data_IF_232316395598
#
_entry.id   IF_232316395598
#
_cell.length_a   1.000
_cell.length_b   1.000
_cell.length_c   1.000
_cell.angle_alpha   90.00
_cell.angle_beta   90.00
_cell.angle_gamma   90.00
#
_symmetry.space_group_name_H-M   'P 1'
#
loop_
_entity.id
_entity.type
_entity.pdbx_description
1 polymer ?
#
# COMPACT_ATOMS: atom_id res chain seq x y z
N UNK A 1 12.17 16.82 16.47
CA UNK A 1 10.69 16.87 15.91
C UNK A 1 10.54 16.60 14.41
N UNK A 2 9.67 16.00 14.22
CA UNK A 2 9.73 14.53 13.21
C UNK A 2 9.06 15.60 12.42
N UNK A 3 9.10 14.77 11.11
CA UNK A 3 8.46 15.30 9.61
C UNK A 3 6.51 15.34 10.28
N UNK A 4 6.20 16.13 9.71
CA UNK A 4 4.62 16.32 9.79
C UNK A 4 3.91 16.27 9.00
N UNK A 5 2.92 15.37 8.77
CA UNK A 5 1.79 15.13 7.18
C UNK A 5 1.03 16.72 7.11
N UNK A 6 0.37 16.75 6.22
CA UNK A 6 -0.89 18.17 6.00
C UNK A 6 -2.04 18.06 7.50
N UNK A 7 -2.12 16.82 7.62
CA UNK A 7 -3.18 16.88 8.80
C UNK A 7 -2.59 16.63 10.23
N UNK A 8 -1.31 17.46 10.33
CA UNK A 8 -0.78 17.20 11.98
C UNK A 8 -1.54 17.59 12.75
N UNK A 9 -2.25 18.97 12.18
CA UNK A 9 -2.77 20.36 12.97
C UNK A 9 -4.25 19.36 13.76
N UNK A 10 -4.89 18.98 12.55
CA UNK A 10 -6.09 18.04 12.68
C UNK A 10 -6.06 17.04 14.08
N UNK A 11 -4.93 16.19 13.68
CA UNK A 11 -4.36 15.27 14.64
C UNK A 11 -4.61 15.60 16.13
N UNK A 12 -3.64 16.65 16.48
CA UNK A 12 -3.84 17.17 17.51
C UNK A 12 -5.24 17.73 17.92
N UNK A 13 -5.94 18.27 17.71
CA UNK A 13 -7.27 19.14 17.82
C UNK A 13 -8.11 17.78 17.54
N UNK A 14 -8.39 16.41 17.21
CA UNK A 14 -9.13 15.36 17.09
C UNK A 14 -8.55 14.66 18.67
N UNK A 15 -7.53 15.45 19.49
CA UNK A 15 -7.27 14.34 20.91
C UNK A 15 -6.02 13.31 20.33
N UNK A 16 -5.88 13.57 19.24
CA UNK A 16 -4.61 12.14 19.04
C UNK A 16 -3.38 12.16 19.74
N UNK A 17 -3.44 10.98 20.59
CA UNK A 17 -1.61 10.40 20.75
C UNK A 17 -1.02 10.41 19.28
N UNK A 18 0.19 11.25 19.69
CA UNK A 18 1.01 11.72 18.94
C UNK A 18 2.39 10.95 19.03
N UNK A 19 2.90 10.04 17.96
CA UNK A 19 4.08 9.49 18.53
C UNK A 19 4.93 9.48 17.12
N UNK A 20 6.66 9.30 17.23
CA UNK A 20 7.46 8.62 16.40
C UNK A 20 7.21 7.56 15.69
N UNK A 21 6.45 7.93 14.24
CA UNK A 21 6.51 6.84 13.61
C UNK A 21 7.57 6.70 12.25
N UNK A 22 8.39 5.77 12.13
CA UNK A 22 9.85 6.06 11.00
C UNK A 22 10.23 7.46 10.76
N UNK A 23 10.39 8.33 11.85
CA UNK A 23 10.81 9.70 11.38
C UNK A 23 9.46 10.96 11.72
N UNK A 24 8.20 10.31 11.24
CA UNK A 24 7.57 11.40 11.09
C UNK A 24 6.37 11.22 12.29
N UNK A 25 5.93 12.08 12.68
CA UNK A 25 5.01 12.47 13.86
C UNK A 25 3.43 12.37 13.34
N UNK A 26 3.14 10.72 13.72
CA UNK A 26 1.72 10.21 13.28
C UNK A 26 1.25 10.15 14.42
N UNK A 27 -0.93 10.48 14.28
CA UNK A 27 -1.36 9.39 15.51
C UNK A 27 -1.60 8.37 16.32
N UNK A 28 -1.33 7.58 17.23
CA UNK A 28 -1.22 6.32 17.67
C UNK A 28 -2.87 6.02 17.71
N UNK A 29 -3.47 6.85 18.23
CA UNK A 29 -4.87 6.37 18.30
C UNK A 29 -5.54 7.89 18.88
N UNK A 30 -6.60 8.03 18.57
CA UNK A 30 -7.70 9.02 19.15
C UNK A 30 -8.24 9.06 20.33
N UNK A 31 -7.57 8.28 21.15
CA UNK A 31 -8.44 7.55 22.39
C UNK A 31 -8.44 6.14 23.10
N UNK A 32 -8.74 5.38 22.08
CA UNK A 32 -8.40 3.70 22.35
C UNK A 32 -8.84 3.06 20.94
N UNK A 33 -7.28 2.32 20.79
CA UNK A 33 -7.01 1.87 18.96
C UNK A 33 -7.78 0.47 18.98
N UNK A 34 -8.19 -0.08 20.55
CA UNK A 34 -8.92 -1.26 19.72
C UNK A 34 -10.22 -0.52 19.80
N UNK A 35 -10.86 0.54 20.25
CA UNK A 35 -12.66 0.74 19.88
C UNK A 35 -12.20 0.98 18.40
N UNK A 36 -11.17 1.69 17.73
CA UNK A 36 -11.11 1.99 16.12
C UNK A 36 -10.86 1.46 15.11
N UNK A 37 -10.12 0.38 16.07
CA UNK A 37 -10.34 -1.28 15.30
C UNK A 37 -11.53 -2.16 14.83
N UNK A 38 -12.30 -1.63 16.38
CA UNK A 38 -13.44 -2.68 16.00
C UNK A 38 -14.86 -1.58 15.06
N UNK A 39 -14.50 -0.48 14.94
CA UNK A 39 -15.26 0.39 14.28
C UNK A 39 -15.07 0.25 12.87
N UNK A 40 -13.62 0.11 12.44
CA UNK A 40 -13.37 0.05 11.20
C UNK A 40 -13.99 -1.68 10.69
N UNK A 41 -14.01 -2.73 11.50
CA UNK A 41 -14.61 -3.89 11.18
C UNK A 41 -15.98 -3.60 11.36
N UNK A 42 -16.92 -2.69 11.87
CA UNK A 42 -18.20 -2.66 12.15
C UNK A 42 -18.80 -2.06 11.31
N UNK A 43 -17.98 -0.96 10.59
CA UNK A 43 -18.62 0.11 9.61
C UNK A 43 -17.33 1.03 9.20
N UNK A 44 -16.36 1.87 9.30
CA UNK A 44 -15.23 2.53 8.93
C UNK A 44 -14.92 3.46 9.54
N UNK A 45 -13.38 3.63 8.97
CA UNK A 45 -12.56 4.47 9.79
C UNK A 45 -11.91 5.13 8.79
N UNK A 46 -11.26 6.29 8.63
CA UNK A 46 -10.12 7.07 8.33
C UNK A 46 -8.84 7.25 9.20
N UNK A 47 -7.84 6.70 8.29
CA UNK A 47 -6.81 6.71 8.77
C UNK A 47 -5.62 7.73 7.54
N UNK A 48 -4.15 8.51 8.49
CA UNK A 48 -3.87 9.42 7.44
C UNK A 48 -2.42 8.93 7.42
N UNK A 49 -2.77 8.58 5.85
CA UNK A 49 -1.28 7.60 5.44
C UNK A 49 -0.54 8.45 4.58
N UNK A 50 -0.72 9.84 4.64
CA UNK A 50 0.34 10.89 3.63
C UNK A 50 1.49 10.87 3.64
N UNK A 51 2.23 10.22 4.87
CA UNK A 51 3.41 9.84 4.76
C UNK A 51 4.29 8.67 4.17
N UNK A 52 3.54 7.76 3.40
CA UNK A 52 3.47 7.51 2.64
C UNK A 52 4.34 8.38 1.67
N UNK A 53 5.03 7.30 0.62
CA UNK A 53 5.96 8.05 -0.56
C UNK A 53 5.26 7.89 -1.69
N UNK A 54 4.20 9.19 -3.06
CA UNK A 54 3.97 8.34 -3.89
C UNK A 54 4.83 9.16 -5.53
N UNK A 55 5.11 7.80 -6.47
CA UNK A 55 6.14 8.13 -7.30
C UNK A 55 5.75 7.99 -8.68
N UNK A 56 5.29 8.97 -9.65
CA UNK A 56 4.83 8.65 -10.72
C UNK A 56 6.15 8.24 -11.75
N UNK A 57 5.63 7.36 -12.30
CA UNK A 57 6.44 6.61 -13.37
C UNK A 57 6.58 6.51 -14.94
N UNK A 58 7.19 7.58 -15.39
CA UNK A 58 6.61 7.64 -16.86
C UNK A 58 7.75 7.66 -18.06
N UNK A 59 7.31 7.98 -19.50
CA UNK A 59 8.26 7.71 -20.50
C UNK A 59 8.04 6.58 -21.69
N UNK A 60 9.37 6.24 -22.40
CA UNK A 60 8.70 5.64 -23.12
C UNK A 60 9.41 4.09 -22.70
N UNK A 61 9.75 3.86 -21.97
CA UNK A 61 10.25 2.94 -21.03
C UNK A 61 10.16 2.87 -19.62
N UNK A 62 9.06 2.98 -19.50
CA UNK A 62 8.61 2.99 -17.98
C UNK A 62 7.74 1.75 -17.60
N UNK A 63 7.89 0.87 -18.54
CA UNK A 63 7.32 -0.76 -18.59
C UNK A 63 8.47 -1.35 -18.66
N UNK A 64 9.43 -1.24 -19.24
CA UNK A 64 10.55 -2.12 -19.47
C UNK A 64 11.14 -1.94 -18.13
N UNK A 65 11.74 -0.46 -17.87
CA UNK A 65 12.40 -0.21 -16.49
C UNK A 65 11.49 -0.80 -15.13
N UNK A 66 10.15 -0.95 -15.45
CA UNK A 66 9.47 -1.36 -13.94
C UNK A 66 9.75 -2.91 -13.96
N UNK A 67 9.52 -3.60 -15.45
CA UNK A 67 9.99 -5.33 -15.54
C UNK A 67 11.32 -5.32 -15.09
N UNK A 68 12.25 -4.50 -14.87
CA UNK A 68 13.40 -4.60 -14.77
C UNK A 68 13.67 -4.75 -12.92
N UNK A 69 13.32 -3.45 -12.69
CA UNK A 69 13.32 -3.14 -11.09
C UNK A 69 12.57 -4.24 -10.37
N UNK A 70 11.20 -4.70 -10.28
CA UNK A 70 10.39 -4.96 -9.86
C UNK A 70 10.23 -6.94 -9.67
N UNK A 71 9.92 -7.76 -8.92
CA UNK A 71 9.75 -9.28 -8.77
C UNK A 71 8.60 -9.39 -9.68
N UNK A 72 7.23 -8.20 -9.57
CA UNK A 72 6.15 -8.47 -10.46
C UNK A 72 5.99 -7.83 -11.97
N UNK A 73 5.25 -8.59 -12.58
CA UNK A 73 5.29 -8.16 -13.62
C UNK A 73 4.28 -7.41 -14.48
N UNK A 74 4.88 -5.66 -14.45
CA UNK A 74 3.54 -4.58 -14.35
C UNK A 74 3.14 -4.70 -16.12
N UNK A 75 3.55 -6.07 -16.91
CA UNK A 75 2.89 -5.81 -18.03
C UNK A 75 1.16 -6.67 -18.16
N UNK A 76 1.35 -7.30 -16.97
CA UNK A 76 0.66 -8.26 -16.75
C UNK A 76 -0.81 -7.38 -16.17
N UNK A 77 -0.52 -5.83 -16.03
CA UNK A 77 -2.01 -5.38 -15.98
C UNK A 77 -3.25 -4.41 -16.88
N UNK A 78 -2.60 -4.92 -18.28
CA UNK A 78 -3.15 -4.92 -19.24
C UNK A 78 -4.15 -3.64 -19.48
N UNK A 79 -4.66 -3.09 -18.77
CA UNK A 79 -5.78 -2.10 -18.68
C UNK A 79 -5.47 -0.82 -17.70
N UNK A 80 -5.57 -0.02 -17.94
CA UNK A 80 -5.67 1.60 -17.17
C UNK A 80 -7.06 1.45 -15.97
N UNK A 81 -5.73 1.51 -14.95
CA UNK A 81 -6.41 1.21 -13.24
C UNK A 81 -6.30 0.00 -12.71
N UNK A 82 -5.57 -0.87 -13.59
CA UNK A 82 -5.46 -2.06 -12.66
C UNK A 82 -4.03 -1.72 -11.80
N UNK A 83 -4.19 -2.50 -10.90
CA UNK A 83 -2.94 -2.23 -10.19
C UNK A 83 -2.09 -3.96 -9.57
N UNK A 84 -0.90 -3.85 -8.85
CA UNK A 84 -0.20 -5.45 -8.40
C UNK A 84 0.29 -4.58 -7.14
N UNK A 85 0.66 -6.07 -6.73
CA UNK A 85 1.29 -5.54 -5.44
C UNK A 85 2.52 -6.55 -5.83
N UNK A 86 3.89 -5.64 -5.50
CA UNK A 86 5.57 -6.53 -6.34
C UNK A 86 6.55 -6.01 -4.43
N UNK A 87 7.50 -7.11 -4.85
CA UNK A 87 8.75 -6.74 -3.68
C UNK A 87 9.09 -6.12 -4.96
N UNK A 88 10.51 -5.15 -4.10
CA UNK A 88 11.54 -4.68 -5.40
C UNK A 88 12.81 -5.00 -4.19
N UNK A 89 13.80 -5.41 -5.37
CA UNK A 89 14.48 -6.20 -4.78
C UNK A 89 16.21 -6.02 -4.58
N UNK A 90 16.81 -6.19 -3.89
CA UNK A 90 18.31 -5.96 -4.07
C UNK A 90 19.33 -7.09 -4.79
N UNK A 91 20.16 -7.13 -5.32
CA UNK A 91 20.81 -8.15 -6.63
C UNK A 91 21.11 -9.66 -5.90
N UNK A 92 20.92 -9.83 -4.64
CA UNK A 92 20.61 -11.01 -3.11
C UNK A 92 19.54 -11.51 -3.22
N UNK A 93 18.22 -10.82 -3.75
CA UNK A 93 17.69 -11.12 -4.01
C UNK A 93 16.76 -10.92 -2.12
N UNK A 94 17.00 -9.66 -1.35
CA UNK A 94 16.31 -9.44 -0.49
C UNK A 94 15.27 -8.07 -0.61
N UNK A 95 14.32 -7.83 0.10
CA UNK A 95 13.66 -6.95 0.24
C UNK A 95 13.87 -5.61 0.25
N UNK A 96 13.68 -4.72 -0.56
CA UNK A 96 14.22 -3.37 -0.63
C UNK A 96 13.29 -2.58 0.23
N UNK A 97 12.28 -2.85 -0.45
CA UNK A 97 10.51 -2.60 0.00
C UNK A 97 9.67 -3.30 -0.85
N UNK A 98 8.14 -3.38 -0.08
CA UNK A 98 7.36 -3.45 -1.33
C UNK A 98 6.27 -2.53 -1.21
N UNK A 99 5.49 -2.62 -2.53
CA UNK A 99 4.90 -1.48 -2.56
C UNK A 99 4.03 -1.63 -3.72
N UNK A 100 2.76 -1.02 -3.85
CA UNK A 100 1.80 -1.27 -5.07
C UNK A 100 2.11 -0.38 -5.83
N UNK A 101 1.33 -0.82 -7.68
CA UNK A 101 2.14 0.11 -8.35
C UNK A 101 0.46 0.05 -9.38
N UNK A 102 -0.05 1.08 -9.89
CA UNK A 102 -1.19 1.42 -10.59
C UNK A 102 -0.52 1.58 -12.02
N UNK A 103 -1.37 0.70 -12.98
CA UNK A 103 -1.29 2.07 -14.60
C UNK A 103 -2.08 2.77 -14.97
N UNK A 104 -1.42 3.96 -14.68
CA UNK A 104 -2.40 5.42 -15.17
C UNK A 104 -2.68 4.85 -16.83
N UNK A 105 -3.12 6.45 -17.24
CA UNK A 105 -3.05 6.74 -18.49
C UNK A 105 -1.62 6.95 -18.81
N UNK A 106 -0.98 8.20 -18.24
CA UNK A 106 0.32 9.03 -18.41
C UNK A 106 1.62 7.99 -17.76
N UNK A 107 1.16 6.40 -17.72
CA UNK A 107 2.39 5.72 -17.14
C UNK A 107 1.75 4.63 -15.87
N UNK A 108 2.48 5.16 -15.07
CA UNK A 108 2.35 4.19 -13.73
C UNK A 108 2.73 5.23 -12.50
N UNK A 109 1.63 4.68 -11.39
CA UNK A 109 2.01 5.67 -9.84
C UNK A 109 2.32 4.08 -8.99
N UNK A 110 3.50 4.76 -8.38
CA UNK A 110 4.29 3.88 -7.39
C UNK A 110 3.76 4.41 -6.02
N UNK A 111 3.20 3.39 -5.08
CA UNK A 111 3.15 3.73 -3.69
C UNK A 111 4.27 2.94 -2.70
N UNK A 112 5.17 3.54 -1.71
CA UNK A 112 6.18 3.22 -1.33
C UNK A 112 5.82 3.14 0.00
N UNK A 113 6.67 2.79 1.46
CA UNK A 113 6.15 3.27 2.68
C UNK A 113 7.28 4.24 2.66
N UNK A 114 6.58 4.72 4.15
CA UNK A 114 7.48 5.88 4.21
C UNK A 114 8.63 6.13 4.92
N UNK A 115 9.07 5.04 6.26
CA UNK A 115 10.65 4.90 6.42
C UNK A 115 11.46 4.56 5.45
N UNK A 116 11.34 4.05 4.24
CA UNK A 116 11.80 3.47 2.96
C UNK A 116 12.07 4.23 2.36
N UNK A 117 11.77 5.69 2.37
CA UNK A 117 11.93 6.29 1.17
C UNK A 117 12.99 7.27 0.57
N UNK A 118 14.08 7.55 1.39
CA UNK A 118 14.97 7.40 0.66
C UNK A 118 15.94 6.93 0.14
N UNK A 119 16.44 5.31 0.42
CA UNK A 119 16.73 4.61 0.32
C UNK A 119 15.66 3.88 -1.13
N UNK A 120 14.47 3.88 -1.22
CA UNK A 120 13.45 3.12 -2.64
C UNK A 120 14.17 4.51 -3.14
N UNK A 121 13.89 5.66 -3.17
CA UNK A 121 13.61 7.10 -4.20
C UNK A 121 15.53 6.94 -4.73
N UNK A 122 16.87 6.40 -3.99
CA UNK A 122 17.81 6.06 -4.25
C UNK A 122 18.57 4.58 -5.48
N UNK A 123 17.18 3.41 -5.07
CA UNK A 123 17.37 2.49 -6.03
C UNK A 123 16.63 2.53 -6.74
N UNK A 124 15.48 3.24 -6.76
CA UNK A 124 15.01 3.26 -7.81
C UNK A 124 15.77 4.16 -8.99
N UNK A 125 16.14 5.39 -8.84
CA UNK A 125 17.27 6.52 -8.85
C UNK A 125 18.50 5.57 -10.07
N UNK A 126 19.08 4.43 -9.25
CA UNK A 126 19.95 4.10 -9.73
C UNK A 126 19.81 3.29 -10.40
N UNK A 127 18.65 2.58 -10.21
CA UNK A 127 17.98 1.05 -11.39
C UNK A 127 17.14 1.84 -12.34
N UNK A 128 17.25 3.17 -12.79
CA UNK A 128 16.88 4.26 -13.54
C UNK A 128 17.66 3.85 -14.88
N UNK A 129 19.19 3.87 -14.87
CA UNK A 129 20.59 3.93 -15.70
C UNK A 129 20.20 3.33 -16.60
N UNK A 130 20.26 3.50 -17.83
CA UNK A 130 19.83 3.55 -18.85
C UNK A 130 18.78 3.07 -19.76
N UNK A 131 17.68 3.35 -18.93
CA UNK A 131 16.25 3.80 -19.03
C UNK A 131 15.51 4.81 -19.58
N UNK A 132 15.12 5.21 -20.83
CA UNK A 132 14.05 6.18 -20.89
C UNK A 132 12.72 6.52 -20.08
N UNK A 133 13.10 6.90 -19.07
CA UNK A 133 12.01 7.30 -17.65
C UNK A 133 12.10 8.54 -16.88
N UNK A 134 11.23 8.95 -16.74
CA UNK A 134 11.16 9.74 -15.62
C UNK A 134 10.57 9.83 -14.67
N UNK A 135 11.41 9.71 -13.04
CA UNK A 135 10.57 9.51 -11.97
C UNK A 135 10.27 11.17 -10.93
N UNK A 136 9.05 10.76 -10.90
CA UNK A 136 8.46 12.37 -10.36
C UNK A 136 8.03 11.89 -8.77
N UNK A 137 8.68 11.93 -8.02
CA UNK A 137 7.96 12.11 -6.34
C UNK A 137 7.18 12.96 -5.89
N UNK A 138 5.72 12.80 -5.59
CA UNK A 138 4.61 13.62 -5.54
C UNK A 138 4.18 14.09 -4.30
N UNK A 139 5.56 14.71 -3.73
CA UNK A 139 5.72 15.38 -2.04
C UNK A 139 4.53 16.08 -2.35
N UNK A 140 3.22 16.70 -3.60
CA UNK A 140 2.61 18.06 -3.16
C UNK A 140 0.93 16.95 -2.79
N UNK A 141 1.30 16.00 -2.89
CA UNK A 141 -0.21 14.98 -2.10
C UNK A 141 -0.38 14.43 -0.61
N UNK A 142 -1.34 14.46 -0.60
CA UNK A 142 -2.00 13.71 0.60
C UNK A 142 -2.52 12.32 0.26
N UNK A 143 -2.93 11.71 1.46
CA UNK A 143 -3.45 10.24 1.38
C UNK A 143 -4.16 10.13 2.35
N UNK A 144 -5.26 9.82 2.14
CA UNK A 144 -6.38 9.36 3.23
C UNK A 144 -7.09 7.85 3.09
N UNK A 145 -6.64 6.70 3.92
CA UNK A 145 -7.18 5.75 3.68
C UNK A 145 -8.73 5.24 4.87
N UNK A 146 -9.78 5.36 3.74
CA UNK A 146 -11.22 5.54 4.24
C UNK A 146 -11.30 3.74 4.29
N UNK A 147 -11.51 3.14 5.35
CA UNK A 147 -11.94 1.50 5.20
C UNK A 147 -12.38 0.84 5.95
N UNK A 148 -13.29 -0.03 5.68
CA UNK A 148 -14.63 -0.75 6.36
C UNK A 148 -15.26 -1.40 5.39
N UNK A 149 -16.18 -1.94 5.98
CA UNK A 149 -17.88 -2.11 5.00
C UNK A 149 -18.54 -1.00 4.25
N UNK A 150 -18.44 -0.26 4.89
CA UNK A 150 -18.97 0.83 4.56
C UNK A 150 -18.63 2.31 4.20
N UNK A 151 -16.97 1.71 4.53
CA UNK A 151 -16.34 3.15 3.71
C UNK A 151 -16.81 3.41 2.46
N UNK A 152 -17.06 2.91 1.32
CA UNK A 152 -17.18 3.78 -0.04
C UNK A 152 -18.86 4.23 -0.31
N UNK A 153 -19.58 3.52 0.72
CA UNK A 153 -20.85 4.36 0.31
C UNK A 153 -20.77 5.36 1.26
N UNK A 154 -20.41 5.55 2.48
CA UNK A 154 -19.75 7.00 3.19
C UNK A 154 -19.13 8.31 2.03
N UNK A 155 -17.87 7.58 1.69
CA UNK A 155 -17.11 8.05 1.10
C UNK A 155 -17.97 8.71 -0.01
N UNK A 156 -18.67 8.12 -0.95
CA UNK A 156 -19.75 8.67 -1.84
C UNK A 156 -20.22 9.55 -1.87
N UNK A 157 -20.56 9.79 -0.76
CA UNK A 157 -21.79 10.68 -0.24
C UNK A 157 -21.44 12.15 -0.06
N UNK A 158 -19.58 12.12 -0.26
CA UNK A 158 -19.30 13.63 0.71
C UNK A 158 -17.76 13.56 -0.68
N UNK A 159 -18.17 13.18 -1.67
CA UNK A 159 -17.24 13.81 -2.85
C UNK A 159 -18.08 14.01 -4.19
N UNK A 160 -17.97 14.77 -5.40
CA UNK A 160 -18.56 15.34 -6.44
C UNK A 160 -19.18 14.07 -6.88
N UNK A 161 -19.96 14.44 -7.72
CA UNK A 161 -21.00 13.16 -8.62
C UNK A 161 -19.93 11.87 -9.22
N UNK A 162 -19.07 13.11 -10.24
CA UNK A 162 -18.12 11.87 -10.86
C UNK A 162 -17.17 10.97 -10.32
N UNK A 163 -16.75 12.04 -8.43
CA UNK A 163 -15.52 11.29 -8.13
C UNK A 163 -16.88 9.78 -7.41
N UNK A 164 -17.73 10.08 -6.65
CA UNK A 164 -18.75 9.18 -6.64
C UNK A 164 -19.07 8.18 -7.60
N UNK A 165 -19.26 8.16 -9.01
CA UNK A 165 -19.02 7.48 -9.90
C UNK A 165 -17.98 6.50 -9.93
N UNK A 166 -17.00 7.32 -9.54
CA UNK A 166 -15.91 6.35 -9.92
C UNK A 166 -15.91 5.12 -8.63
N UNK A 167 -16.06 6.26 -7.57
CA UNK A 167 -16.49 4.90 -5.86
C UNK A 167 -16.68 3.98 -6.85
N UNK A 168 -17.99 3.72 -6.90
CA UNK A 168 -18.98 2.59 -7.29
C UNK A 168 -18.21 1.80 -8.64
N UNK A 169 -17.94 2.48 -9.58
CA UNK A 169 -17.43 1.47 -10.37
C UNK A 169 -16.31 1.13 -10.44
N UNK A 170 -15.00 1.17 -9.34
CA UNK A 170 -13.68 0.38 -8.55
C UNK A 170 -14.26 -0.32 -8.61
N UNK A 171 -13.56 -1.77 -8.80
CA UNK A 171 -13.23 -3.06 -8.58
C UNK A 171 -12.10 -3.26 -7.82
N UNK A 172 -12.03 -4.34 -7.00
CA UNK A 172 -11.02 -4.35 -5.88
C UNK A 172 -9.73 -4.56 -6.76
N UNK A 173 -8.31 -3.71 -5.99
CA UNK A 173 -7.37 -3.44 -6.69
C UNK A 173 -7.20 -2.92 -8.05
N UNK A 174 -8.13 -1.99 -8.23
CA UNK A 174 -8.16 -0.65 -9.16
C UNK A 174 -8.11 0.85 -8.64
N UNK A 175 -7.42 1.88 -9.16
CA UNK A 175 -7.16 3.16 -9.34
C UNK A 175 -7.20 3.80 -10.02
N UNK A 176 -8.24 4.82 -10.15
CA UNK A 176 -7.90 5.79 -11.54
C UNK A 176 -8.06 7.32 -11.27
N UNK A 177 -7.95 8.25 -11.57
CA UNK A 177 -7.78 9.74 -11.55
C UNK A 177 -9.37 10.06 -11.76
N UNK A 178 -10.09 10.95 -10.90
CA UNK A 178 -10.86 11.89 -11.33
C UNK A 178 -10.33 13.15 -10.65
N UNK A 179 -10.41 14.36 -11.71
CA UNK A 179 -9.46 15.14 -11.96
C UNK A 179 -8.26 15.53 -11.10
N UNK A 180 -7.78 16.05 -9.85
CA UNK A 180 -6.73 16.11 -9.18
C UNK A 180 -6.64 14.97 -8.22
N UNK A 181 -7.54 14.39 -8.66
CA UNK A 181 -7.41 13.49 -7.11
C UNK A 181 -7.59 11.70 -7.48
N UNK A 182 -6.40 11.04 -7.13
CA UNK A 182 -6.37 9.60 -7.69
C UNK A 182 -7.09 8.77 -6.72
N UNK A 183 -8.25 7.88 -6.93
CA UNK A 183 -8.86 7.61 -5.80
C UNK A 183 -8.69 5.80 -6.56
N UNK A 184 -7.71 4.76 -5.43
CA UNK A 184 -7.93 3.43 -5.42
C UNK A 184 -8.24 2.88 -4.09
N UNK A 185 -9.50 1.29 -4.76
CA UNK A 185 -10.10 0.37 -3.86
C UNK A 185 -9.15 -0.86 -3.24
N UNK A 186 -8.03 -0.10 -2.64
CA UNK A 186 -7.23 -0.41 -2.04
C UNK A 186 -6.98 -0.41 -0.91
N UNK A 187 -6.10 -1.26 0.04
CA UNK A 187 -6.19 -0.82 1.83
C UNK A 187 -5.17 -1.66 2.36
N UNK A 188 -5.08 -1.97 3.92
CA UNK A 188 -3.71 -2.15 4.54
C UNK A 188 -4.95 -2.74 5.73
N UNK A 189 -6.14 -3.75 5.91
CA UNK A 189 -6.79 -3.64 7.00
C UNK A 189 -7.61 -4.95 6.54
N UNK A 190 -7.77 -5.54 5.45
CA UNK A 190 -8.46 -6.74 5.01
C UNK A 190 -9.67 -6.26 5.04
N UNK A 191 -10.23 -4.86 5.43
CA UNK A 191 -11.84 -4.98 4.86
C UNK A 191 -11.82 -3.71 3.57
N UNK A 192 -12.72 -4.35 2.72
CA UNK A 192 -13.00 -3.02 1.58
C UNK A 192 -12.73 -1.46 2.01
N UNK A 193 -12.82 -0.82 0.91
CA UNK A 193 -12.67 0.71 1.33
C UNK A 193 -11.45 1.43 0.26
N UNK A 194 -11.21 2.78 0.43
CA UNK A 194 -10.77 3.28 -0.45
C UNK A 194 -9.07 4.01 0.15
N UNK A 195 -8.30 4.31 -1.06
CA UNK A 195 -6.96 5.29 -0.33
C UNK A 195 -7.23 6.51 -1.49
N UNK A 196 -7.42 7.41 -1.02
CA UNK A 196 -7.09 8.33 -1.61
C UNK A 196 -6.41 9.60 -1.93
N UNK A 197 -5.65 9.61 -2.70
CA UNK A 197 -4.67 10.83 -3.08
C UNK A 197 -4.86 12.22 -3.70
N UNK A 198 -4.90 13.49 -3.24
CA UNK A 198 -5.25 14.59 -2.89
C UNK A 198 -4.21 15.44 -2.99
N UNK A 199 -4.64 16.92 -3.48
CA UNK A 199 -3.57 17.93 -3.41
C UNK A 199 -3.85 17.97 -1.62
N UNK A 200 -2.59 18.33 -1.28
CA UNK A 200 -1.97 18.43 0.00
C UNK A 200 -3.26 19.34 0.99
N UNK A 201 -3.62 20.60 -0.30
CA UNK A 201 -4.57 21.75 0.23
C UNK A 201 -5.24 21.37 0.77
N UNK A 202 -6.06 19.77 -0.01
CA UNK A 202 -7.35 19.98 0.17
C UNK A 202 -7.69 18.81 1.26
N UNK A 203 -6.17 18.06 1.60
CA UNK A 203 -6.79 17.26 2.81
C UNK A 203 -7.67 17.62 4.07
N UNK A 204 -6.98 18.88 4.41
CA UNK A 204 -7.45 19.27 6.01
C UNK A 204 -9.17 19.37 6.14
N UNK A 205 -9.37 19.86 4.59
CA UNK A 205 -11.07 20.35 4.64
C UNK A 205 -11.65 19.18 4.23
N UNK A 206 -10.89 17.63 3.59
CA UNK A 206 -11.65 16.57 3.26
C UNK A 206 -11.85 15.56 4.75
N UNK A 207 -10.68 15.84 5.88
CA UNK A 207 -10.99 15.07 6.71
C UNK A 207 -11.60 15.48 7.90
N UNK A 208 -12.31 16.67 7.67
CA UNK A 208 -12.97 17.75 8.44
C UNK A 208 -14.36 16.96 8.52
N UNK A 209 -14.97 17.17 6.85
CA UNK A 209 -16.21 16.40 6.15
C UNK A 209 -16.28 15.29 6.87
N UNK A 210 -15.04 14.42 6.42
CA UNK A 210 -15.48 13.08 6.56
C UNK A 210 -15.58 12.73 8.50
N UNK A 211 -14.82 13.64 9.12
CA UNK A 211 -15.33 12.89 10.98
C UNK A 211 -16.43 14.01 10.99
N UNK A 212 -16.69 14.65 10.54
CA UNK A 212 -18.30 15.57 10.42
C UNK A 212 -19.49 14.71 10.12
N UNK A 213 -19.06 13.84 9.08
CA UNK A 213 -20.29 13.28 8.41
C UNK A 213 -20.24 11.32 9.74
N UNK A 214 -19.51 11.46 10.53
CA UNK A 214 -19.50 10.75 11.66
C UNK A 214 -18.44 9.15 11.12
N UNK A 215 -17.75 9.50 10.55
CA UNK A 215 -16.63 8.54 9.85
C UNK A 215 -15.09 8.68 11.09
N UNK A 216 -14.89 8.22 11.54
CA UNK A 216 -14.25 7.82 13.43
C UNK A 216 -12.76 7.89 12.28
N UNK A 217 -11.79 8.66 12.98
CA UNK A 217 -10.26 8.70 12.84
C UNK A 217 -9.62 7.97 13.52
N UNK A 218 -9.04 6.67 12.93
CA UNK A 218 -7.92 6.00 13.55
C UNK A 218 -6.65 6.20 13.04
N UNK A 219 -5.96 5.67 14.27
CA UNK A 219 -4.65 5.79 14.45
C UNK A 219 -3.47 4.45 13.57
N UNK A 220 -2.27 4.51 14.26
CA UNK A 220 -1.24 3.39 13.59
C UNK A 220 -1.77 2.04 15.08
N UNK A 221 -2.19 1.99 15.46
CA UNK A 221 -2.61 1.13 16.28
C UNK A 221 -3.52 0.15 16.14
N UNK A 222 -4.65 0.98 15.32
CA UNK A 222 -5.66 0.47 14.71
C UNK A 222 -5.25 -0.29 13.76
N UNK A 223 -4.23 0.20 12.80
CA UNK A 223 -3.65 0.18 11.85
C UNK A 223 -2.71 -1.50 11.62
N UNK A 224 -2.17 -1.50 12.73
CA UNK A 224 -1.12 -2.66 12.92
C UNK A 224 -2.28 -3.58 13.14
N UNK A 225 -2.89 -3.51 14.38
CA UNK A 225 -4.06 -4.62 14.57
C UNK A 225 -4.54 -5.59 13.69
N UNK A 226 -5.36 -4.46 12.98
CA UNK A 226 -5.98 -5.09 11.13
C UNK A 226 -5.12 -5.31 10.15
N UNK A 227 -3.88 -5.40 10.24
CA UNK A 227 -3.04 -5.57 8.99
C UNK A 227 -2.86 -6.79 9.45
N UNK A 228 -2.21 -7.23 11.13
CA UNK A 228 -1.70 -8.30 11.43
C UNK A 228 -3.20 -9.61 11.40
N UNK A 229 -3.80 -9.38 11.38
CA UNK A 229 -5.15 -9.99 11.22
C UNK A 229 -6.01 -10.44 9.90
N UNK A 230 -5.32 -9.52 9.10
CA UNK A 230 -5.41 -9.42 7.63
C UNK A 230 -4.11 -10.31 6.81
N UNK A 231 -3.42 -10.73 7.53
CA UNK A 231 -1.89 -11.25 7.39
C UNK A 231 -1.11 -10.60 6.15
N UNK A 232 -1.39 -9.06 6.74
CA UNK A 232 -0.35 -8.09 5.43
C UNK A 232 1.17 -8.20 6.06
N UNK A 233 1.93 -8.35 5.59
CA UNK A 233 3.32 -7.38 6.01
C UNK A 233 3.98 -6.22 6.27
N UNK A 234 4.37 -6.26 6.98
CA UNK A 234 4.62 -4.97 7.48
C UNK A 234 6.86 -4.80 7.32
N UNK A 235 7.08 -4.02 6.59
CA UNK A 235 8.26 -3.81 5.97
C UNK A 235 8.80 -3.67 7.54
N UNK A 236 10.29 -3.88 7.52
CA UNK A 236 11.15 -3.93 8.84
C UNK A 236 11.03 -4.24 10.37
N UNK A 237 9.66 -4.94 10.14
CA UNK A 237 9.11 -6.35 11.06
C UNK A 237 9.26 -7.53 10.35
N UNK A 238 8.55 -8.07 8.94
CA UNK A 238 8.15 -9.30 8.90
C UNK A 238 9.08 -9.61 7.55
N UNK A 239 9.83 -8.33 7.18
CA UNK A 239 10.90 -8.47 5.75
C UNK A 239 11.85 -7.21 5.88
N UNK A 240 13.00 -7.81 5.44
CA UNK A 240 14.29 -6.63 5.15
C UNK A 240 14.92 -7.00 3.76
N UNK A 241 15.74 -6.36 3.72
CA UNK A 241 16.96 -6.35 2.82
C UNK A 241 17.76 -7.85 3.02
N UNK A 242 17.21 -8.44 3.78
CA UNK A 242 18.03 -9.74 3.96
C UNK A 242 17.37 -10.63 4.12
N UNK A 243 15.93 -10.13 3.81
CA UNK A 243 14.87 -11.36 4.12
C UNK A 243 14.26 -11.39 2.48
N UNK A 244 14.35 -12.81 1.98
CA UNK A 244 14.13 -12.55 0.42
C UNK A 244 12.00 -12.81 0.91
N UNK A 245 11.50 -12.50 -0.64
CA UNK A 245 10.56 -12.46 -0.92
C UNK A 245 10.00 -13.91 -0.63
N UNK A 246 10.18 -14.85 -0.95
CA UNK A 246 9.92 -16.24 -1.19
C UNK A 246 9.94 -16.73 0.78
N UNK A 247 10.73 -16.10 1.39
CA UNK A 247 10.50 -16.29 3.02
C UNK A 247 9.48 -15.80 3.72
N UNK A 248 9.13 -14.41 2.97
CA UNK A 248 8.42 -13.52 3.96
C UNK A 248 7.03 -14.00 3.25
N UNK A 249 6.72 -14.80 2.61
CA UNK A 249 5.10 -15.43 1.97
C UNK A 249 4.84 -14.24 1.38
N UNK A 250 5.69 -13.83 0.02
CA UNK A 250 5.46 -13.36 -1.07
C UNK A 250 5.79 -13.34 -2.03
N UNK A 251 6.13 -14.59 -2.07
CA UNK A 251 6.67 -15.48 -3.55
C UNK A 251 5.59 -16.03 -4.09
N UNK A 252 4.24 -15.78 -4.24
CA UNK A 252 3.42 -15.15 -4.83
C UNK A 252 3.10 -14.70 -5.90
N UNK A 253 3.98 -12.58 -5.58
CA UNK A 253 4.36 -12.15 -6.51
C UNK A 253 5.13 -12.01 -7.26
N UNK A 254 6.24 -13.05 -7.17
CA UNK A 254 7.13 -12.94 -8.00
C UNK A 254 6.95 -13.80 -9.64
N UNK A 255 7.33 -12.92 -10.31
CA UNK A 255 6.45 -13.65 -11.56
C UNK A 255 7.40 -13.64 -12.33
N UNK A 256 7.39 -15.33 -12.65
CA UNK A 256 8.70 -16.07 -13.31
C UNK A 256 8.56 -16.08 -14.56
N UNK A 257 7.59 -16.06 -15.42
CA UNK A 257 7.32 -15.74 -16.82
C UNK A 257 7.37 -14.61 -17.37
N UNK A 258 7.58 -13.85 -18.07
CA UNK A 258 8.62 -14.80 -19.29
C UNK A 258 9.71 -14.92 -18.76
N UNK A 259 10.11 -16.03 -18.76
CA UNK A 259 11.23 -16.69 -18.80
C UNK A 259 12.60 -15.74 -18.77
N UNK A 260 12.77 -14.93 -20.20
CA UNK A 260 13.11 -14.30 -20.68
C UNK A 260 13.46 -12.67 -19.54
N UNK A 261 12.36 -12.56 -18.98
CA UNK A 261 12.45 -11.00 -17.80
C UNK A 261 13.29 -11.25 -16.69
N UNK A 262 14.45 -10.62 -16.99
CA UNK A 262 15.44 -10.71 -16.03
C UNK A 262 15.29 -9.18 -14.98
N UNK A 263 14.80 -9.52 -14.01
CA UNK A 263 14.85 -8.22 -12.95
C UNK A 263 16.23 -8.72 -11.90
N UNK A 264 15.62 -7.62 -11.40
CA UNK A 264 16.57 -7.28 -10.21
C UNK A 264 16.75 -8.27 -8.91
N UNK A 265 17.86 -9.15 -8.91
CA UNK A 265 17.32 -10.72 -7.35
C UNK A 265 17.24 -11.74 -8.30
N UNK A 266 16.13 -11.65 -9.34
CA UNK A 266 16.21 -13.12 -10.24
C UNK A 266 17.13 -14.15 -9.99
N UNK A 267 18.18 -13.72 -10.09
CA UNK A 267 19.13 -15.03 -10.13
C UNK A 267 19.38 -15.30 -8.86
N UNK A 268 19.22 -15.16 -7.66
CA UNK A 268 19.18 -14.93 -6.39
C UNK A 268 18.39 -15.85 -5.49
N UNK A 269 17.51 -15.65 -6.21
CA UNK A 269 16.03 -16.06 -6.01
C UNK A 269 15.99 -17.65 -6.71
N UNK A 270 16.07 -17.86 -8.22
CA UNK A 270 16.44 -18.84 -8.81
C UNK A 270 17.08 -19.84 -8.26
N UNK A 271 18.27 -19.25 -7.71
CA UNK A 271 19.00 -20.46 -6.74
C UNK A 271 18.68 -20.58 -4.84
N UNK A 272 18.21 -19.80 -4.41
CA UNK A 272 17.22 -19.95 -3.36
C UNK A 272 16.12 -21.17 -3.21
N UNK A 273 15.47 -21.09 -4.83
CA UNK A 273 13.94 -21.76 -5.30
C UNK A 273 15.25 -23.23 -5.07
N UNK A 274 15.84 -23.17 -6.04
CA UNK A 274 17.14 -24.78 -6.70
C UNK A 274 17.48 -24.93 -5.02
N UNK A 275 18.14 -24.28 -4.50
CA UNK A 275 18.05 -25.19 -2.79
C UNK A 275 17.11 -25.36 -1.68
N UNK A 276 16.16 -25.51 -2.28
CA UNK A 276 14.94 -25.55 -1.50
C UNK A 276 14.52 -24.87 -0.35
N UNK A 277 14.97 -23.84 -0.52
CA UNK A 277 14.65 -22.78 0.54
C UNK A 277 13.36 -21.91 0.21
N UNK A 278 12.75 -22.90 0.18
CA UNK A 278 11.44 -21.77 -0.53
C UNK A 278 10.43 -22.00 1.15
N UNK A 279 11.00 -21.87 1.26
CA UNK A 279 10.22 -21.62 2.18
C UNK A 279 10.10 -22.46 2.63
N UNK A 280 10.71 -23.05 3.56
CA UNK A 280 9.72 -23.50 5.16
C UNK A 280 9.36 -22.58 6.30
N UNK A 281 9.67 -21.44 6.25
CA UNK A 281 9.92 -20.46 6.70
C UNK A 281 8.33 -20.42 6.95
N UNK A 282 7.16 -20.82 8.01
CA UNK A 282 5.95 -20.91 7.94
C UNK A 282 5.28 -22.62 8.32
N UNK A 283 6.46 -23.44 8.84
CA UNK A 283 5.40 -24.41 9.17
C UNK A 283 5.56 -24.31 10.29
N UNK A 284 4.39 -23.87 11.77
CA UNK A 284 4.32 -24.24 12.96
C UNK A 284 4.71 -25.69 12.88
N UNK A 285 5.82 -25.96 14.11
CA UNK A 285 6.23 -27.50 14.31
C UNK A 285 4.46 -28.05 14.72
N UNK A 286 5.12 -29.22 15.12
CA UNK A 286 3.95 -30.23 14.99
C UNK A 286 3.39 -29.80 16.20
N UNK A 287 2.48 -28.92 16.59
CA UNK A 287 1.45 -28.52 17.91
C UNK A 287 0.01 -28.02 17.26
N UNK A 288 -0.29 -28.35 17.42
CA UNK A 288 -1.89 -28.29 17.00
C UNK A 288 -2.54 -26.67 16.67
N UNK A 289 -1.88 -26.06 15.85
CA UNK A 289 -2.52 -24.73 15.57
C UNK A 289 -3.96 -25.02 14.80
N UNK A 290 -5.30 -24.78 15.09
CA UNK A 290 -6.30 -24.77 14.15
C UNK A 290 -5.69 -23.94 13.14
N UNK A 291 -6.44 -24.49 11.91
CA UNK A 291 -7.00 -23.68 11.24
C UNK A 291 -7.58 -22.40 11.32
N UNK A 292 -7.34 -21.40 11.27
CA UNK A 292 -8.14 -20.30 11.44
C UNK A 292 -9.02 -20.36 10.24
N UNK A 293 -10.48 -20.10 10.92
CA UNK A 293 -11.85 -20.45 10.32
C UNK A 293 -11.79 -19.39 8.88
N UNK A 294 -12.50 -20.16 7.90
CA UNK A 294 -12.53 -18.68 6.80
C UNK A 294 -14.37 -18.06 7.32
N UNK A 295 -13.92 -16.81 7.31
CA UNK A 295 -15.40 -16.43 7.73
C UNK A 295 -16.35 -16.67 6.55
N UNK A 296 -17.65 -17.27 7.24
CA UNK A 296 -18.43 -17.38 6.59
C UNK A 296 -19.19 -15.92 5.50
N UNK A 297 -19.17 -16.42 4.37
CA UNK A 297 -20.10 -15.65 3.21
C UNK A 297 -19.25 -13.96 2.57
N UNK A 298 -19.22 -14.38 1.12
CA UNK A 298 -19.55 -13.52 0.24
C UNK A 298 -18.52 -12.36 0.16
N UNK A 299 -17.65 -12.29 -0.75
CA UNK A 299 -17.00 -11.42 -1.73
C UNK A 299 -15.45 -12.11 -1.62
N UNK A 300 -15.08 -12.12 -2.74
CA UNK A 300 -14.05 -12.23 -3.31
C UNK A 300 -12.71 -12.29 -2.33
N UNK A 301 -12.07 -13.28 -2.27
CA UNK A 301 -10.56 -13.60 -1.73
C UNK A 301 -9.82 -12.50 -2.45
N UNK A 302 -9.30 -11.64 -1.13
CA UNK A 302 -8.63 -10.50 -1.09
C UNK A 302 -7.39 -11.30 -1.32
N UNK A 303 -6.28 -11.04 -2.62
CA UNK A 303 -4.77 -11.84 -2.59
C UNK A 303 -4.33 -10.55 -2.95
N UNK A 304 -3.35 -10.19 -1.87
CA UNK A 304 -2.11 -9.62 -2.43
C UNK A 304 -1.39 -10.03 -3.21
#
# INVERSE_FOLDING_TARGET
>A
MGLRTPLYELHVALGAKMVDFGGWDMPLHYGSQVEEHHQVRRDCGVFDVSHMTVVDVAGEQATAYLQHLLANDVARLGETGKALYSAMLNEEGGVVDDLIVYLTEHGYRVVVNASTRDKDIAWMQAQAAGFKVDLQERGDLAMLAIQGPNARVHSSELVSPARAALIRELKPFQGRAEGDWFIARTGYTGEDGLEIMLPAAEAPGFLNELVGAGISPAGLGARDTLRLEAGLNLYGQDMDESVSPLAANMGWTVAWEPVARDFVGRRALEAQKAAGDXXEAGRPGSGGARRAARPPGGAGSWHW
#
